data_IF_533910103865
#
_entry.id   IF_533910103865
#
_cell.length_a   1.000
_cell.length_b   1.000
_cell.length_c   1.000
_cell.angle_alpha   90.00
_cell.angle_beta   90.00
_cell.angle_gamma   90.00
#
_symmetry.space_group_name_H-M   'P 1'
#
loop_
_entity.id
_entity.type
_entity.pdbx_description
1 polymer ?
#
# COMPACT_ATOMS: atom_id res chain seq x y z
N UNK A 1 83.15 12.68 13.58
CA UNK A 1 82.12 12.31 14.02
C UNK A 1 81.02 11.90 12.64
N UNK A 2 81.13 10.40 12.12
CA UNK A 2 80.43 9.62 10.86
C UNK A 2 79.28 9.63 11.22
N UNK A 3 77.96 10.33 10.92
CA UNK A 3 76.57 9.35 11.10
C UNK A 3 76.14 9.98 10.11
N UNK A 4 76.16 8.14 9.06
CA UNK A 4 75.31 8.01 7.96
C UNK A 4 74.18 8.20 7.67
N UNK A 5 73.87 9.12 6.41
CA UNK A 5 72.71 9.44 5.92
C UNK A 5 72.28 8.43 4.77
N UNK A 6 71.91 7.34 5.03
CA UNK A 6 71.43 6.58 3.61
C UNK A 6 69.90 5.83 4.39
N UNK A 7 69.01 6.76 3.83
CA UNK A 7 68.08 5.70 3.85
C UNK A 7 66.69 6.74 3.19
N UNK A 8 66.57 7.95 3.25
CA UNK A 8 65.88 8.59 3.13
C UNK A 8 65.04 8.41 1.42
N UNK A 9 65.54 8.22 0.42
CA UNK A 9 65.06 8.32 -1.09
C UNK A 9 64.32 7.04 -0.99
N UNK A 10 64.47 5.71 -0.12
CA UNK A 10 63.70 4.67 -0.48
C UNK A 10 62.17 4.69 0.25
N UNK A 11 62.25 5.60 1.17
CA UNK A 11 60.78 5.63 2.18
C UNK A 11 59.95 6.97 1.26
N UNK A 12 60.21 7.36 0.64
CA UNK A 12 59.56 8.45 -0.48
C UNK A 12 58.86 8.12 -1.33
N UNK A 13 60.22 7.02 -2.26
CA UNK A 13 59.01 5.98 -3.12
C UNK A 13 57.81 4.74 -3.14
N UNK A 14 58.39 4.40 -1.57
CA UNK A 14 57.42 3.50 -0.83
C UNK A 14 56.30 4.14 -0.68
N UNK A 15 56.21 5.06 -0.02
CA UNK A 15 54.95 6.24 0.24
C UNK A 15 54.30 6.75 -1.33
N UNK A 16 54.72 6.90 -2.04
CA UNK A 16 54.46 7.17 -3.46
C UNK A 16 53.89 5.79 -3.80
N UNK A 17 54.60 4.58 -3.88
CA UNK A 17 53.96 3.57 -4.29
C UNK A 17 52.13 2.96 -3.69
N UNK A 18 53.03 3.30 -1.84
CA UNK A 18 51.58 2.62 -1.35
C UNK A 18 50.30 3.82 -1.82
N UNK A 19 50.53 5.13 -2.02
CA UNK A 19 49.41 6.00 -2.43
C UNK A 19 48.61 5.74 -3.30
N UNK A 20 49.50 5.38 -4.69
CA UNK A 20 49.35 4.21 -5.90
C UNK A 20 48.35 3.67 -5.77
N UNK A 21 48.79 2.38 -5.05
CA UNK A 21 48.37 1.50 -4.20
C UNK A 21 46.95 1.53 -3.72
N UNK A 22 46.81 2.69 -3.12
CA UNK A 22 45.65 2.86 -2.43
C UNK A 22 44.42 3.53 -3.12
N UNK A 23 45.01 4.35 -4.60
CA UNK A 23 44.26 4.85 -5.46
C UNK A 23 43.53 3.63 -6.25
N UNK A 24 44.09 2.86 -6.77
CA UNK A 24 43.95 1.92 -7.11
C UNK A 24 43.06 0.66 -6.54
N UNK A 25 43.04 0.66 -5.46
CA UNK A 25 41.93 0.19 -4.20
C UNK A 25 41.00 0.54 -4.83
N UNK A 26 40.66 1.82 -4.44
CA UNK A 26 39.89 2.68 -4.48
C UNK A 26 38.97 2.67 -5.35
N UNK A 27 39.68 2.82 -6.56
CA UNK A 27 38.88 3.09 -7.78
C UNK A 27 38.40 1.29 -8.36
N UNK A 28 38.95 0.31 -7.75
CA UNK A 28 38.99 -0.92 -7.65
C UNK A 28 37.24 -1.29 -7.06
N UNK A 29 37.20 -1.02 -6.09
CA UNK A 29 36.46 -0.44 -5.01
C UNK A 29 35.13 -0.07 -5.68
N UNK A 30 35.25 1.61 -5.99
CA UNK A 30 34.22 1.64 -6.71
C UNK A 30 33.88 1.28 -8.05
N UNK A 31 34.29 0.09 -8.67
CA UNK A 31 33.78 -0.13 -9.82
C UNK A 31 33.23 -1.34 -9.51
N UNK A 32 33.64 -1.98 -8.44
CA UNK A 32 32.99 -3.16 -7.97
C UNK A 32 31.97 -2.81 -7.39
N UNK A 33 31.11 -1.54 -6.68
CA UNK A 33 30.03 -1.07 -6.16
C UNK A 33 28.87 -0.75 -7.49
N UNK A 34 29.41 -0.21 -8.59
CA UNK A 34 28.81 0.30 -10.06
C UNK A 34 28.61 -1.43 -9.98
N UNK A 35 29.22 -2.01 -9.89
CA UNK A 35 28.53 -3.73 -10.46
C UNK A 35 27.31 -4.11 -9.85
N UNK A 36 27.45 -3.97 -8.44
CA UNK A 36 26.67 -4.59 -7.34
C UNK A 36 25.46 -3.95 -7.27
N UNK A 37 25.74 -2.34 -7.74
CA UNK A 37 24.67 -1.43 -7.96
C UNK A 37 23.73 -1.88 -9.54
N UNK A 38 24.80 -1.88 -10.40
CA UNK A 38 24.13 -2.58 -11.47
C UNK A 38 22.94 -3.90 -11.51
N UNK A 39 23.50 -5.02 -10.81
CA UNK A 39 23.03 -6.24 -10.79
C UNK A 39 21.58 -5.88 -9.61
N UNK A 40 22.21 -4.92 -8.40
CA UNK A 40 20.59 -4.35 -7.81
C UNK A 40 19.56 -3.92 -8.24
N UNK A 41 20.04 -3.04 -9.26
CA UNK A 41 18.87 -2.56 -9.97
C UNK A 41 18.30 -2.89 -10.89
N UNK A 42 18.80 -4.07 -11.74
CA UNK A 42 18.18 -5.16 -12.75
C UNK A 42 17.09 -6.10 -12.46
N UNK A 43 17.77 -6.40 -10.62
CA UNK A 43 16.42 -7.32 -9.94
C UNK A 43 15.42 -6.68 -9.66
N UNK A 44 15.82 -5.28 -9.52
CA UNK A 44 14.74 -4.08 -8.72
C UNK A 44 13.44 -4.05 -9.80
N UNK A 45 14.52 -4.36 -11.12
CA UNK A 45 13.39 -3.58 -12.56
C UNK A 45 12.85 -4.78 -12.80
N UNK A 46 13.24 -5.87 -12.83
CA UNK A 46 12.26 -6.76 -12.94
C UNK A 46 11.73 -7.71 -12.24
N UNK A 47 11.54 -7.09 -11.49
CA UNK A 47 10.54 -7.55 -9.84
C UNK A 47 9.12 -5.97 -9.73
N UNK A 48 9.67 -4.85 -10.58
CA UNK A 48 8.70 -3.50 -10.34
C UNK A 48 7.16 -4.09 -10.97
N UNK A 49 6.72 -3.42 -10.50
CA UNK A 49 4.93 -3.69 -11.06
C UNK A 49 4.82 -2.97 -12.01
N UNK A 50 3.79 -3.22 -13.39
CA UNK A 50 3.38 -1.91 -14.07
C UNK A 50 3.16 -1.00 -14.10
N UNK A 51 3.40 -0.08 -14.82
CA UNK A 51 2.72 1.39 -14.66
C UNK A 51 0.94 1.41 -14.46
N UNK A 52 0.17 0.70 -15.29
CA UNK A 52 -1.18 0.66 -14.77
C UNK A 52 -1.47 -0.19 -13.63
N UNK A 53 -0.76 -1.07 -12.93
CA UNK A 53 -0.98 -1.46 -11.34
C UNK A 53 -0.92 -0.62 -10.69
N UNK A 54 0.32 0.34 -11.04
CA UNK A 54 0.51 1.43 -9.90
C UNK A 54 -0.50 2.80 -9.79
N UNK A 55 -1.13 2.53 -10.90
CA UNK A 55 -2.35 3.55 -11.34
C UNK A 55 -3.36 2.94 -10.52
N UNK A 56 -3.88 1.84 -11.10
CA UNK A 56 -5.19 1.16 -10.37
C UNK A 56 -5.13 1.06 -8.58
N UNK A 57 -4.05 1.32 -8.14
CA UNK A 57 -3.53 0.96 -7.19
C UNK A 57 -3.24 2.54 -5.75
N UNK A 58 -3.47 3.26 -7.02
CA UNK A 58 -3.48 4.86 -6.40
C UNK A 58 -2.47 5.73 -7.03
N UNK A 59 -1.17 5.12 -6.61
CA UNK A 59 -0.13 5.56 -6.45
C UNK A 59 0.57 6.56 -7.44
N UNK A 60 0.33 6.38 -9.01
CA UNK A 60 0.66 7.16 -9.82
C UNK A 60 -0.24 7.93 -10.15
N UNK A 61 -0.49 9.35 -9.72
CA UNK A 61 -1.07 10.44 -10.65
C UNK A 61 -1.59 10.50 -12.27
N UNK A 62 -2.49 10.12 -12.65
CA UNK A 62 -2.18 10.62 -14.27
C UNK A 62 -2.63 12.07 -14.24
N UNK A 63 -2.25 12.66 -15.76
CA UNK A 63 -1.78 13.99 -15.63
C UNK A 63 -3.88 14.86 -15.42
N UNK A 64 -4.08 15.58 -14.92
CA UNK A 64 -5.37 16.41 -14.52
C UNK A 64 -5.90 15.54 -13.51
N UNK A 65 -5.24 14.64 -12.47
CA UNK A 65 -5.58 13.58 -11.43
C UNK A 65 -6.73 14.50 -10.50
N UNK A 66 -5.69 15.83 -9.98
CA UNK A 66 -6.50 16.93 -9.01
C UNK A 66 -7.93 17.42 -9.28
N UNK A 67 -7.88 17.50 -10.61
CA UNK A 67 -9.24 18.16 -11.50
C UNK A 67 -10.21 17.14 -11.02
N UNK A 68 -9.68 16.04 -11.68
CA UNK A 68 -11.08 14.56 -11.74
C UNK A 68 -11.24 14.36 -10.36
N UNK A 69 -10.44 14.51 -9.38
CA UNK A 69 -10.55 14.20 -8.29
C UNK A 69 -11.51 15.51 -7.51
N UNK A 70 -11.26 16.32 -7.41
CA UNK A 70 -12.27 17.74 -7.03
C UNK A 70 -13.71 17.35 -7.80
N UNK A 71 -13.86 16.79 -8.96
CA UNK A 71 -14.99 16.77 -9.87
C UNK A 71 -15.90 15.70 -9.60
N UNK A 72 -15.15 14.45 -9.17
CA UNK A 72 -15.49 13.41 -8.55
C UNK A 72 -16.10 13.49 -7.15
N UNK A 73 -15.37 14.02 -6.49
CA UNK A 73 -15.77 14.72 -5.33
C UNK A 73 -16.57 15.07 -4.72
N UNK A 74 -16.98 16.18 -5.65
CA UNK A 74 -18.33 17.20 -5.97
C UNK A 74 -19.70 16.40 -6.79
N UNK A 75 -19.12 15.53 -7.43
CA UNK A 75 -20.14 14.58 -7.74
C UNK A 75 -20.53 13.53 -6.91
N UNK A 76 -19.96 13.11 -5.84
CA UNK A 76 -20.55 12.37 -4.65
C UNK A 76 -20.75 12.97 -3.69
N UNK A 77 -20.71 14.25 -3.17
CA UNK A 77 -21.18 15.15 -2.53
C UNK A 77 -22.63 15.46 -2.60
N UNK A 78 -22.52 15.91 -3.85
CA UNK A 78 -23.79 16.58 -3.97
C UNK A 78 -25.03 14.98 -4.53
N UNK A 79 -24.60 14.16 -5.02
CA UNK A 79 -25.28 13.05 -5.08
C UNK A 79 -25.31 12.33 -3.20
N UNK A 80 -24.82 12.66 -2.63
CA UNK A 80 -25.52 12.17 -1.07
C UNK A 80 -25.88 12.84 -0.30
N UNK A 81 -25.59 14.48 -0.88
CA UNK A 81 -26.40 15.48 -0.23
C UNK A 81 -28.38 15.06 -1.13
N UNK A 82 -27.84 14.92 -1.88
CA UNK A 82 -29.77 14.30 -2.09
C UNK A 82 -29.74 13.32 -1.46
N UNK A 83 -29.03 12.46 -1.51
CA UNK A 83 -29.89 10.99 -0.93
C UNK A 83 -30.19 11.36 0.56
N UNK A 84 -29.25 12.17 1.52
CA UNK A 84 -29.66 12.29 2.47
C UNK A 84 -30.99 12.94 2.99
N UNK A 85 -31.06 13.93 1.93
CA UNK A 85 -32.71 14.74 1.58
C UNK A 85 -33.57 13.81 1.74
N UNK A 86 -33.29 12.91 0.70
CA UNK A 86 -34.76 12.15 0.12
C UNK A 86 -34.16 10.41 1.64
N UNK A 87 -33.98 10.70 2.32
CA UNK A 87 -33.98 8.99 3.04
C UNK A 87 -35.03 8.85 3.88
N UNK A 88 -35.66 7.71 3.65
CA UNK A 88 -36.50 7.00 4.06
C UNK A 88 -36.73 7.15 5.49
N UNK A 89 -38.07 6.54 6.34
CA UNK A 89 -37.93 6.69 7.98
C UNK A 89 -37.55 5.16 8.06
N UNK A 90 -37.58 4.84 9.08
CA UNK A 90 -37.76 3.24 9.91
C UNK A 90 -39.02 2.63 9.49
N UNK A 91 -39.71 3.39 9.90
CA UNK A 91 -40.98 2.58 9.73
C UNK A 91 -41.44 2.37 8.31
N UNK A 92 -41.53 3.18 7.54
CA UNK A 92 -41.65 3.21 6.20
C UNK A 92 -40.87 2.05 5.35
N UNK A 93 -39.05 1.02 6.08
CA UNK A 93 -38.69 0.55 5.73
C UNK A 93 -39.12 -0.74 6.42
N UNK A 94 -39.52 -0.77 7.68
CA UNK A 94 -40.91 -2.40 8.22
C UNK A 94 -41.59 -2.61 7.12
N UNK A 95 -42.74 -1.41 6.97
CA UNK A 95 -43.87 -1.85 6.36
C UNK A 95 -43.48 -2.81 4.67
N UNK A 96 -42.62 -1.49 3.65
CA UNK A 96 -41.85 -2.57 2.97
C UNK A 96 -41.33 -3.86 3.19
N UNK A 97 -40.71 -4.14 4.37
CA UNK A 97 -40.64 -5.38 4.20
C UNK A 97 -38.97 -5.41 4.01
N UNK A 98 -38.36 -4.42 4.49
CA UNK A 98 -36.82 -4.16 4.05
C UNK A 98 -36.50 -4.60 5.17
N UNK A 99 -36.37 -3.76 6.39
CA UNK A 99 -36.12 -3.96 7.84
C UNK A 99 -37.08 -4.69 8.81
N UNK A 100 -36.66 -5.85 9.71
CA UNK A 100 -36.99 -6.69 10.48
C UNK A 100 -38.22 -5.49 11.81
N UNK A 101 -39.31 -5.21 12.35
CA UNK A 101 -39.68 -4.72 13.32
C UNK A 101 -39.41 -5.80 15.05
N UNK A 102 -37.83 -5.25 15.26
CA UNK A 102 -37.54 -5.62 15.76
C UNK A 102 -36.80 -4.65 16.58
N UNK A 103 -36.71 -4.67 18.22
CA UNK A 103 -36.08 -3.83 18.75
C UNK A 103 -34.16 -4.60 19.55
N UNK A 104 -34.19 -5.81 18.66
CA UNK A 104 -32.61 -6.76 19.24
C UNK A 104 -31.67 -6.27 18.35
N UNK A 105 -30.82 -6.14 18.79
CA UNK A 105 -28.95 -5.70 18.28
C UNK A 105 -29.56 -6.44 16.52
N UNK A 106 -28.38 -5.57 15.77
CA UNK A 106 -28.60 -5.81 14.31
C UNK A 106 -27.81 -7.09 14.40
N UNK A 107 -26.79 -7.72 15.03
CA UNK A 107 -26.23 -9.11 14.82
C UNK A 107 -26.88 -10.00 15.40
N UNK A 108 -28.13 -9.88 16.29
CA UNK A 108 -29.22 -10.85 16.34
C UNK A 108 -30.60 -11.05 15.80
N UNK A 109 -30.69 -10.50 14.91
CA UNK A 109 -32.08 -9.92 13.72
C UNK A 109 -31.80 -11.18 13.21
N UNK A 110 -31.28 -12.12 12.54
CA UNK A 110 -31.09 -12.82 11.79
C UNK A 110 -31.43 -13.68 12.38
N UNK A 111 -30.26 -14.57 13.63
CA UNK A 111 -30.87 -15.49 14.48
C UNK A 111 -32.20 -15.73 14.76
N UNK A 112 -32.97 -14.41 15.27
CA UNK A 112 -34.06 -14.01 16.41
C UNK A 112 -35.22 -14.98 14.59
N UNK A 113 -34.98 -14.14 13.26
CA UNK A 113 -35.82 -14.53 12.53
C UNK A 113 -35.80 -15.72 12.10
N UNK A 114 -34.74 -16.81 11.91
CA UNK A 114 -34.82 -17.77 11.73
C UNK A 114 -35.16 -18.99 12.71
N UNK A 115 -35.10 -18.54 14.04
CA UNK A 115 -35.75 -19.26 15.53
C UNK A 115 -37.32 -18.99 14.98
N UNK A 116 -37.44 -17.53 14.79
CA UNK A 116 -39.23 -17.19 14.43
C UNK A 116 -40.16 -18.36 13.16
N UNK A 117 -39.16 -18.61 12.08
CA UNK A 117 -39.68 -19.36 10.97
C UNK A 117 -39.93 -20.61 11.68
N UNK A 118 -38.80 -21.33 12.19
CA UNK A 118 -38.21 -23.05 12.40
C UNK A 118 -39.73 -23.33 13.54
N UNK A 119 -39.75 -22.38 14.58
CA UNK A 119 -40.87 -22.30 15.52
C UNK A 119 -41.91 -22.21 14.75
N UNK A 120 -42.54 -21.32 13.64
CA UNK A 120 -43.61 -21.46 12.69
C UNK A 120 -43.75 -22.66 11.85
N UNK A 121 -43.25 -23.44 11.29
CA UNK A 121 -43.14 -24.72 10.90
C UNK A 121 -43.39 -25.76 11.82
N UNK A 122 -42.64 -25.90 13.11
CA UNK A 122 -43.01 -27.24 13.70
C UNK A 122 -44.74 -26.77 14.48
N UNK A 123 -44.85 -25.71 15.06
CA UNK A 123 -45.82 -25.25 15.24
C UNK A 123 -46.96 -25.77 14.27
N UNK A 124 -46.70 -25.27 12.85
CA UNK A 124 -47.82 -25.61 11.95
C UNK A 124 -47.58 -27.09 11.66
N UNK A 125 -46.62 -28.17 11.24
CA UNK A 125 -46.41 -29.44 11.64
C UNK A 125 -47.52 -29.77 12.62
N UNK A 126 -47.26 -29.37 13.94
CA UNK A 126 -47.94 -29.92 15.40
C UNK A 126 -49.98 -30.06 14.56
N UNK A 127 -50.01 -29.11 13.90
CA UNK A 127 -51.62 -28.62 13.79
C UNK A 127 -52.20 -29.25 12.69
N UNK A 128 -51.82 -30.49 11.68
CA UNK A 128 -52.01 -30.92 10.19
C UNK A 128 -51.76 -32.13 10.83
#
# INVERSE_FOLDING_TARGET
MIFNNHNNVNELTIIKEDNSFQQQINQQSLTQDLEQNRESLKRKLQIRRSFQQLVDVGIIPLSFYEQQKQLQMQKTQYILKNKILSRPDRQLLIEHNILSDTIAAPAIQNTQRQLKRARLVDNLNDKL
#
